data_IF_236886096513
#
_entry.id   IF_236886096513
#
_cell.length_a   1.000
_cell.length_b   1.000
_cell.length_c   1.000
_cell.angle_alpha   90.00
_cell.angle_beta   90.00
_cell.angle_gamma   90.00
#
_symmetry.space_group_name_H-M   'P 1'
#
loop_
_entity.id
_entity.type
_entity.pdbx_description
1 polymer ?
#
# COMPACT_ATOMS: atom_id res chain seq x y z
N UNK A 1 10.59 -23.43 12.21
CA UNK A 1 9.98 -22.56 12.27
C UNK A 1 10.37 -21.18 12.33
N UNK A 2 11.64 -21.20 12.60
CA UNK A 2 12.48 -19.87 12.58
C UNK A 2 12.80 -19.29 11.20
N UNK A 3 13.00 -20.18 10.49
CA UNK A 3 13.50 -19.93 8.99
C UNK A 3 13.05 -19.19 7.98
N UNK A 4 11.47 -18.57 8.26
CA UNK A 4 10.33 -17.70 7.53
C UNK A 4 9.91 -16.77 8.30
N UNK A 5 10.54 -16.76 9.83
CA UNK A 5 10.13 -15.41 11.05
C UNK A 5 10.67 -14.37 10.02
N UNK A 6 11.85 -14.48 9.88
CA UNK A 6 12.55 -13.22 9.54
C UNK A 6 12.47 -12.78 7.63
N UNK A 7 11.65 -13.41 7.21
CA UNK A 7 11.07 -13.04 5.64
C UNK A 7 9.81 -12.06 5.73
N UNK A 8 8.50 -13.28 6.99
CA UNK A 8 7.77 -12.18 7.40
C UNK A 8 7.86 -10.55 8.14
N UNK A 9 9.25 -10.67 9.11
CA UNK A 9 9.56 -9.49 9.70
C UNK A 9 9.90 -8.15 8.41
N UNK A 10 11.00 -8.92 7.51
CA UNK A 10 11.28 -7.53 6.54
C UNK A 10 10.46 -7.17 5.62
N UNK A 11 9.63 -8.09 5.20
CA UNK A 11 8.27 -7.85 4.40
C UNK A 11 7.33 -6.94 5.05
N UNK A 12 6.98 -7.27 6.46
CA UNK A 12 6.19 -6.78 7.23
C UNK A 12 7.14 -4.99 7.66
N UNK A 13 7.88 -4.90 7.77
CA UNK A 13 9.25 -3.37 7.92
C UNK A 13 9.14 -3.22 6.63
N UNK A 14 9.11 -3.31 5.51
CA UNK A 14 9.24 -2.58 4.27
C UNK A 14 7.94 -2.38 3.64
N UNK A 15 6.38 -2.74 4.08
CA UNK A 15 5.11 -2.44 3.88
C UNK A 15 4.92 -1.05 3.35
N UNK A 16 4.82 -0.37 4.19
CA UNK A 16 4.53 0.86 4.25
C UNK A 16 5.60 1.79 3.57
N UNK A 17 6.73 1.48 2.76
CA UNK A 17 7.59 2.14 1.81
C UNK A 17 6.86 1.29 0.81
N UNK A 18 6.64 -0.06 0.78
CA UNK A 18 6.54 -0.30 -0.77
C UNK A 18 5.19 0.13 -0.96
N UNK A 19 4.15 0.00 -0.01
CA UNK A 19 2.87 0.58 -0.62
C UNK A 19 2.69 2.27 -1.09
N UNK A 20 3.42 2.88 -0.39
CA UNK A 20 3.55 4.02 -0.28
C UNK A 20 4.36 4.78 -2.35
N UNK A 21 5.44 4.07 -2.17
CA UNK A 21 5.85 3.98 -3.85
C UNK A 21 4.90 3.43 -4.77
N UNK A 22 4.66 2.08 -4.47
CA UNK A 22 3.92 1.34 -5.74
C UNK A 22 2.40 2.60 -5.50
N UNK A 23 2.13 2.96 -4.82
CA UNK A 23 0.45 4.18 -4.74
C UNK A 23 0.64 4.82 -5.26
N UNK A 24 2.11 5.86 -5.46
CA UNK A 24 2.61 6.67 -6.32
C UNK A 24 2.15 6.40 -7.61
N UNK A 25 2.42 5.04 -8.07
CA UNK A 25 3.07 4.83 -9.39
C UNK A 25 1.57 4.80 -9.99
N UNK A 26 0.98 3.64 -9.72
CA UNK A 26 -0.25 3.06 -10.14
C UNK A 26 -1.35 3.83 -9.72
N UNK A 27 -1.51 4.98 -8.70
CA UNK A 27 -2.44 5.80 -8.73
C UNK A 27 -3.83 5.16 -7.82
N UNK A 28 -3.74 3.80 -7.74
CA UNK A 28 -4.69 3.23 -7.48
C UNK A 28 -4.23 1.82 -5.93
N UNK A 29 -5.62 2.10 -5.22
CA UNK A 29 -4.55 1.36 -3.99
C UNK A 29 -4.78 -0.36 -4.06
N UNK A 30 -5.59 -0.76 -4.87
CA UNK A 30 -5.98 -1.95 -5.09
C UNK A 30 -5.06 -2.89 -6.55
N UNK A 31 -4.46 -1.60 -7.29
CA UNK A 31 -3.41 -2.16 -7.99
C UNK A 31 -2.03 -2.19 -7.14
N UNK A 32 -2.15 -1.28 -6.17
CA UNK A 32 -0.70 -1.46 -5.65
C UNK A 32 -0.64 -2.17 -5.00
N UNK A 33 -1.68 -2.85 -4.03
CA UNK A 33 -1.91 -4.21 -3.14
C UNK A 33 -1.10 -5.34 -3.71
N UNK A 34 -2.41 -5.74 -4.92
CA UNK A 34 -1.70 -6.44 -5.62
C UNK A 34 -0.40 -6.55 -6.23
N UNK A 35 0.03 -5.54 -6.57
CA UNK A 35 1.43 -5.76 -7.10
C UNK A 35 2.78 -5.72 -5.98
N UNK A 36 2.15 -5.18 -4.44
CA UNK A 36 3.10 -5.53 -3.64
C UNK A 36 2.97 -7.54 -3.24
N UNK A 37 1.65 -7.35 -2.82
CA UNK A 37 1.44 -8.79 -2.95
C UNK A 37 1.97 -9.84 -4.11
N UNK A 38 2.35 -9.87 -4.86
CA UNK A 38 3.30 -10.61 -6.21
C UNK A 38 4.45 -10.27 -6.09
N UNK A 39 5.23 -9.07 -5.30
CA UNK A 39 6.35 -8.69 -4.95
C UNK A 39 6.66 -9.81 -3.71
N UNK A 40 5.69 -9.85 -2.83
CA UNK A 40 6.05 -10.46 -1.97
C UNK A 40 5.77 -12.31 -1.51
N UNK A 41 4.80 -13.04 -3.41
CA UNK A 41 5.00 -13.98 -3.22
C UNK A 41 6.67 -14.45 -3.80
N UNK A 42 6.61 -13.31 -4.88
CA UNK A 42 8.18 -14.09 -5.31
C UNK A 42 9.28 -13.45 -3.89
N UNK A 43 9.28 -12.78 -2.83
CA UNK A 43 10.22 -13.11 -2.34
C UNK A 43 9.91 -14.53 -1.28
N UNK A 44 9.05 -15.27 -0.89
CA UNK A 44 9.13 -15.93 -0.15
C UNK A 44 9.34 -16.85 -1.09
N UNK A 45 9.40 -17.01 -2.80
CA UNK A 45 10.13 -18.04 -3.07
C UNK A 45 11.42 -18.37 -3.52
N UNK A 46 11.91 -16.47 -3.33
CA UNK A 46 13.64 -16.42 -3.88
C UNK A 46 14.22 -16.15 -2.82
N UNK A 47 13.81 -15.87 -1.67
CA UNK A 47 14.89 -15.13 -0.40
C UNK A 47 15.32 -16.43 0.32
N UNK A 48 14.42 -17.72 0.75
CA UNK A 48 15.20 -18.70 1.73
C UNK A 48 16.14 -19.61 0.83
N UNK A 49 16.47 -19.06 -0.18
CA UNK A 49 17.31 -19.74 -1.22
C UNK A 49 18.78 -18.88 -1.10
N UNK A 50 18.22 -17.49 -1.53
CA UNK A 50 19.48 -16.68 -2.07
C UNK A 50 20.29 -15.25 -0.28
N UNK A 51 18.69 -15.70 0.60
CA UNK A 51 19.17 -14.76 1.65
C UNK A 51 18.34 -13.27 1.41
N UNK A 52 17.98 -12.49 1.76
CA UNK A 52 17.56 -10.90 1.71
C UNK A 52 18.25 -10.29 0.90
N UNK A 53 17.51 -9.34 -0.26
CA UNK A 53 18.18 -8.44 -0.42
C UNK A 53 18.67 -7.32 0.30
N UNK A 54 19.98 -6.35 0.22
CA UNK A 54 20.24 -5.67 0.87
C UNK A 54 19.48 -4.59 1.52
N UNK A 55 18.17 -4.38 0.50
CA UNK A 55 17.18 -3.28 1.14
C UNK A 55 15.80 -4.00 0.50
N UNK A 56 15.37 -4.48 1.91
CA UNK A 56 14.29 -5.54 1.26
C UNK A 56 13.31 -4.22 0.61
N UNK A 57 12.81 -3.25 0.79
CA UNK A 57 11.95 -2.26 0.50
C UNK A 57 12.29 -2.19 -1.09
N UNK A 58 13.43 -1.96 -1.33
CA UNK A 58 13.79 -0.90 -2.38
C UNK A 58 13.44 -2.25 -3.80
N UNK A 59 13.77 -3.60 -2.64
CA UNK A 59 13.40 -4.96 -3.67
C UNK A 59 12.24 -5.11 -4.19
N UNK A 60 11.25 -4.90 -3.23
CA UNK A 60 9.66 -5.06 -3.33
C UNK A 60 8.95 -4.36 -4.18
N UNK A 61 9.67 -2.91 -4.33
CA UNK A 61 8.95 -1.86 -5.01
C UNK A 61 9.27 -2.17 -6.58
N UNK A 62 10.58 -2.34 -6.56
CA UNK A 62 11.09 -2.85 -7.86
C UNK A 62 10.47 -3.97 -8.68
N UNK A 63 10.08 -4.98 -7.71
CA UNK A 63 9.20 -5.96 -7.83
C UNK A 63 8.35 -5.86 -8.73
N UNK A 64 7.41 -5.37 -7.56
CA UNK A 64 5.81 -5.43 -7.38
C UNK A 64 5.59 -3.99 -8.87
N UNK A 65 6.53 -3.38 -8.81
CA UNK A 65 6.20 -2.42 -10.14
C UNK A 65 6.25 -3.45 -11.49
N UNK A 66 7.77 -4.43 -11.63
CA UNK A 66 7.38 -4.75 -12.63
C UNK A 66 6.11 -5.72 -12.93
N UNK A 67 5.41 -6.19 -11.40
CA UNK A 67 4.84 -7.35 -12.37
C UNK A 67 3.19 -6.98 -12.19
N UNK A 68 3.33 -5.58 -12.11
CA UNK A 68 1.86 -4.45 -11.38
C UNK A 68 1.57 -4.06 -13.14
N UNK A 69 2.85 -3.49 -13.80
CA UNK A 69 2.88 -3.16 -14.94
C UNK A 69 2.13 -4.35 -16.05
N UNK A 70 3.22 -5.67 -16.00
CA UNK A 70 2.25 -6.89 -16.42
C UNK A 70 1.08 -6.86 -16.47
N UNK A 71 0.68 -6.76 -14.88
CA UNK A 71 -0.90 -7.02 -14.80
C UNK A 71 -1.85 -6.29 -15.75
N UNK A 72 -1.59 -4.96 -15.23
CA UNK A 72 -2.17 -3.63 -16.23
C UNK A 72 -2.14 -3.43 -17.54
N UNK A 73 -1.07 -4.67 -18.31
CA UNK A 73 -0.89 -4.26 -19.46
C UNK A 73 -1.87 -5.80 -19.88
N UNK A 74 -1.70 -6.87 -19.12
CA UNK A 74 -2.47 -7.93 -19.24
C UNK A 74 -4.29 -7.68 -19.11
N UNK A 75 -4.80 -6.76 -18.47
CA UNK A 75 -5.64 -6.31 -18.51
C UNK A 75 -6.31 -5.73 -19.68
N UNK A 76 -5.58 -4.89 -20.07
CA UNK A 76 -5.71 -3.65 -21.13
C UNK A 76 -6.06 -4.65 -22.23
N UNK A 77 -5.03 -5.38 -22.60
CA UNK A 77 -5.03 -6.66 -23.56
C UNK A 77 -6.53 -7.79 -23.77
N UNK A 78 -7.35 -7.81 -22.43
CA UNK A 78 -8.26 -8.53 -22.06
C UNK A 78 -9.98 -7.64 -22.18
N UNK A 79 -9.51 -6.48 -22.47
CA UNK A 79 -10.78 -5.60 -22.00
C UNK A 79 -11.09 -5.00 -23.54
N UNK A 80 -12.20 -4.66 -24.13
CA UNK A 80 -12.47 -4.24 -25.29
C UNK A 80 -11.76 -2.48 -25.37
N UNK A 81 -11.06 -2.33 -26.35
CA UNK A 81 -10.20 -1.32 -26.25
C UNK A 81 -10.85 -0.08 -25.30
N UNK A 82 -10.00 0.71 -24.91
CA UNK A 82 -10.51 1.80 -23.83
C UNK A 82 -9.50 2.54 -24.48
N UNK A 83 -9.98 4.16 -24.23
CA UNK A 83 -8.96 5.46 -24.66
C UNK A 83 -7.23 5.25 -23.71
N UNK A 84 -6.60 5.61 -24.49
CA UNK A 84 -5.11 5.70 -24.36
C UNK A 84 -4.71 6.51 -22.77
N UNK A 85 -5.44 6.85 -22.04
CA UNK A 85 -4.89 8.13 -20.87
C UNK A 85 -4.68 7.31 -19.98
N UNK A 86 -4.70 5.67 -19.27
CA UNK A 86 -3.89 5.64 -18.28
C UNK A 86 -3.01 4.82 -17.48
N UNK A 87 -1.87 4.88 -18.72
CA UNK A 87 -0.64 4.84 -18.14
C UNK A 87 0.42 6.02 -18.43
N UNK A 88 0.87 6.81 -17.52
CA UNK A 88 1.70 7.75 -17.85
C UNK A 88 3.00 6.55 -18.38
N UNK A 89 3.95 7.75 -19.48
CA UNK A 89 4.99 7.66 -20.24
C UNK A 89 5.76 6.26 -19.70
N UNK A 90 6.06 5.31 -20.48
CA UNK A 90 6.56 3.82 -20.03
C UNK A 90 8.49 3.64 -20.36
N UNK A 91 8.93 4.80 -20.68
CA UNK A 91 9.73 4.79 -21.17
C UNK A 91 10.56 5.53 -19.74
N UNK A 92 11.68 5.18 -19.67
CA UNK A 92 13.26 5.58 -18.38
C UNK A 92 12.93 5.23 -17.07
N UNK A 93 12.44 3.85 -17.30
CA UNK A 93 12.12 3.97 -15.32
C UNK A 93 13.78 2.86 -15.10
N UNK A 94 14.62 2.55 -15.34
CA UNK A 94 15.54 1.94 -14.83
C UNK A 94 16.84 2.91 -14.21
N UNK A 95 17.44 3.87 -14.71
CA UNK A 95 17.94 4.59 -14.08
C UNK A 95 17.65 5.66 -13.34
N UNK A 96 16.38 5.74 -13.09
CA UNK A 96 15.75 6.90 -12.10
C UNK A 96 15.28 6.54 -11.06
N UNK A 97 15.39 5.29 -11.11
CA UNK A 97 14.83 4.66 -9.44
C UNK A 97 15.79 5.31 -8.49
N UNK A 98 16.83 4.17 -9.25
CA UNK A 98 17.92 4.62 -8.01
C UNK A 98 18.31 5.68 -7.49
N UNK A 99 18.22 6.69 -8.19
CA UNK A 99 18.71 8.26 -7.59
C UNK A 99 17.20 8.70 -6.66
N UNK A 100 16.13 8.06 -7.15
CA UNK A 100 14.64 8.80 -6.62
C UNK A 100 14.36 8.34 -5.06
N UNK A 101 15.20 7.12 -4.53
CA UNK A 101 14.67 6.31 -3.40
C UNK A 101 15.87 6.76 -2.43
N UNK A 102 15.75 8.24 -2.17
CA UNK A 102 16.59 8.65 -1.20
C UNK A 102 15.72 8.39 0.05
N UNK A 103 16.07 8.72 1.44
CA UNK A 103 15.61 8.50 2.61
C UNK A 103 14.35 9.35 2.96
N UNK A 104 14.50 10.33 2.27
CA UNK A 104 13.76 11.37 2.38
C UNK A 104 12.18 11.36 1.79
N UNK A 105 12.33 11.16 0.47
CA UNK A 105 11.04 10.68 -0.72
C UNK A 105 10.45 9.52 0.15
N UNK A 106 11.00 8.68 0.21
CA UNK A 106 10.25 7.24 1.58
C UNK A 106 9.41 8.03 2.75
N UNK A 107 9.92 8.97 3.41
CA UNK A 107 9.11 9.20 4.36
C UNK A 107 8.27 10.47 4.24
N UNK A 108 7.88 10.77 3.11
CA UNK A 108 6.58 11.21 2.52
C UNK A 108 5.75 10.51 2.04
N UNK A 109 6.30 9.37 1.10
CA UNK A 109 5.44 8.27 0.40
C UNK A 109 4.53 7.86 1.89
N UNK A 110 4.90 7.25 2.37
CA UNK A 110 3.99 7.12 3.83
C UNK A 110 3.77 7.83 4.56
N UNK A 111 4.09 9.04 4.52
CA UNK A 111 2.76 10.27 5.04
C UNK A 111 1.78 10.35 3.76
N UNK A 112 1.53 10.44 2.77
CA UNK A 112 0.87 10.62 1.63
C UNK A 112 -0.15 9.28 1.91
N UNK A 113 0.35 8.27 1.99
CA UNK A 113 -0.22 7.12 2.11
C UNK A 113 -1.06 7.18 3.27
N UNK A 114 -0.83 7.63 4.63
CA UNK A 114 -1.99 7.68 5.98
C UNK A 114 -2.95 8.94 5.21
N UNK A 115 -2.66 9.93 4.46
CA UNK A 115 -3.46 10.93 4.49
C UNK A 115 -4.30 10.61 3.45
N UNK A 116 -4.24 9.48 2.33
CA UNK A 116 -5.17 9.19 1.65
C UNK A 116 -5.65 8.09 1.95
N UNK A 117 -5.71 7.29 3.29
CA UNK A 117 -6.28 6.24 4.05
C UNK A 117 -7.47 7.16 4.46
N UNK A 118 -6.90 8.57 5.43
CA UNK A 118 -7.45 9.08 6.31
C UNK A 118 -8.61 10.02 5.11
N UNK A 119 -8.87 9.79 4.45
CA UNK A 119 -9.84 10.21 3.38
C UNK A 119 -11.07 11.42 4.24
N UNK A 120 -11.45 12.67 3.35
CA UNK A 120 -12.61 12.76 4.36
C UNK A 120 -13.89 12.69 3.90
N UNK A 121 -14.00 12.07 2.96
CA UNK A 121 -15.52 10.95 2.20
C UNK A 121 -15.52 10.13 3.26
N UNK A 122 -14.82 9.31 3.74
CA UNK A 122 -14.64 8.00 4.83
C UNK A 122 -15.13 8.36 6.20
N UNK A 123 -16.06 8.14 6.25
CA UNK A 123 -16.24 7.43 7.90
C UNK A 123 -15.37 7.34 8.48
N UNK A 124 -14.79 7.75 9.69
CA UNK A 124 -13.50 7.16 10.66
C UNK A 124 -13.68 5.97 10.96
N UNK A 125 -14.09 5.17 10.95
CA UNK A 125 -14.01 3.81 11.04
C UNK A 125 -13.71 2.94 10.00
N UNK A 126 -14.09 3.57 8.70
CA UNK A 126 -13.44 3.03 7.78
C UNK A 126 -12.35 3.90 7.30
N UNK A 127 -12.01 4.70 7.58
CA UNK A 127 -10.48 5.11 7.71
C UNK A 127 -9.40 4.38 8.11
N UNK A 128 -9.64 3.84 9.43
CA UNK A 128 -8.98 3.42 10.07
C UNK A 128 -8.67 2.11 9.54
N UNK A 129 -9.53 0.82 9.57
CA UNK A 129 -10.02 0.08 8.78
C UNK A 129 -8.97 -0.28 7.63
N UNK A 130 -8.92 0.88 6.71
CA UNK A 130 -8.45 0.76 5.35
C UNK A 130 -6.93 1.04 5.41
N UNK A 131 -6.31 1.86 6.48
CA UNK A 131 -5.10 2.27 7.18
C UNK A 131 -4.59 0.89 7.71
N UNK A 132 -4.99 0.20 8.76
CA UNK A 132 -4.61 -1.12 9.21
C UNK A 132 -4.26 -2.02 8.15
N UNK A 133 -5.71 -2.32 6.99
CA UNK A 133 -4.66 -3.07 6.14
C UNK A 133 -3.82 -2.83 4.78
N UNK A 134 -4.26 -1.59 4.80
CA UNK A 134 -2.78 -1.17 3.69
C UNK A 134 -1.79 -0.55 4.23
N UNK A 135 -1.48 -0.01 5.58
CA UNK A 135 -0.08 0.52 5.65
C UNK A 135 -0.02 -0.90 6.52
N UNK A 136 -0.14 -1.62 7.23
CA UNK A 136 0.27 -2.36 8.90
C UNK A 136 -0.28 -3.53 7.79
N UNK A 137 -0.60 -3.77 7.24
CA UNK A 137 -0.99 -5.30 6.48
C UNK A 137 -1.83 -6.43 7.41
N UNK A 138 -2.44 -5.90 8.24
CA UNK A 138 -3.47 -6.47 9.24
C UNK A 138 -4.20 -7.73 8.30
N UNK A 139 -4.37 -8.29 8.98
CA UNK A 139 -5.56 -9.24 8.31
C UNK A 139 -7.14 -9.01 8.30
N UNK A 140 -7.91 -9.42 7.32
CA UNK A 140 -9.30 -8.72 7.39
C UNK A 140 -10.26 -9.09 8.65
N UNK A 141 -9.76 -10.35 9.35
CA UNK A 141 -9.68 -11.01 10.26
C UNK A 141 -9.37 -10.49 11.64
N UNK A 142 -8.11 -10.20 11.31
CA UNK A 142 -7.69 -8.92 13.06
C UNK A 142 -8.24 -8.25 13.07
N UNK A 143 -8.73 -7.48 11.74
CA UNK A 143 -9.25 -6.24 11.45
C UNK A 143 -10.47 -6.11 11.97
N UNK A 144 -11.24 -7.83 12.05
CA UNK A 144 -12.61 -8.00 12.11
C UNK A 144 -13.25 -7.44 13.94
N UNK A 145 -12.06 -8.50 13.98
CA UNK A 145 -11.78 -9.17 15.81
C UNK A 145 -11.41 -7.43 16.55
N UNK A 146 -10.66 -6.71 16.30
CA UNK A 146 -10.45 -5.38 16.62
C UNK A 146 -11.93 -4.45 17.01
N UNK A 147 -12.52 -4.64 15.72
CA UNK A 147 -13.65 -3.54 15.64
C UNK A 147 -15.10 -4.75 16.10
N UNK A 148 -15.27 -5.73 16.85
CA UNK A 148 -15.53 -6.49 17.19
C UNK A 148 -17.22 -6.57 16.27
N UNK A 149 -17.01 -7.42 14.84
CA UNK A 149 -17.95 -7.21 13.61
C UNK A 149 -17.30 -8.47 13.03
N UNK A 150 -18.23 -9.01 12.21
CA UNK A 150 -18.01 -10.40 11.36
C UNK A 150 -17.09 -10.04 10.77
N UNK A 151 -16.12 -10.81 10.03
CA UNK A 151 -15.08 -11.04 8.76
C UNK A 151 -15.94 -10.28 7.19
N UNK A 152 -16.72 -11.32 6.71
CA UNK A 152 -17.31 -10.52 5.84
C UNK A 152 -17.70 -9.36 5.86
N UNK A 153 -18.51 -8.62 6.84
CA UNK A 153 -18.61 -7.13 7.12
C UNK A 153 -17.85 -6.75 6.81
N UNK A 154 -16.88 -6.70 7.37
CA UNK A 154 -15.53 -5.88 7.26
C UNK A 154 -14.74 -5.97 5.96
N UNK A 155 -14.73 -7.12 5.26
CA UNK A 155 -13.56 -7.48 3.99
C UNK A 155 -14.76 -6.06 2.96
N UNK A 156 -16.51 -6.41 3.39
CA UNK A 156 -16.86 -5.35 2.26
C UNK A 156 -16.90 -3.89 2.73
N UNK A 157 -16.61 -3.71 4.15
CA UNK A 157 -16.48 -2.33 4.48
C UNK A 157 -15.08 -2.11 3.98
N UNK A 158 -13.63 -2.47 3.65
CA UNK A 158 -12.60 -2.18 3.43
C UNK A 158 -12.56 -2.25 2.15
N UNK A 159 -13.15 -2.56 1.15
CA UNK A 159 -13.30 -2.74 0.04
C UNK A 159 -14.21 -1.81 -0.58
N UNK A 160 -15.13 -1.30 -0.06
CA UNK A 160 -15.88 -0.37 -0.01
C UNK A 160 -14.94 1.15 0.34
N UNK A 161 -14.46 1.31 1.02
CA UNK A 161 -13.87 2.36 1.23
C UNK A 161 -12.68 3.00 0.28
N UNK A 162 -12.19 1.55 -0.28
CA UNK A 162 -10.74 1.76 -1.16
C UNK A 162 -11.73 2.30 -2.29
N UNK A 163 -12.97 1.90 -2.68
CA UNK A 163 -13.68 2.23 -4.02
C UNK A 163 -13.85 3.49 -4.10
N UNK A 164 -14.18 4.11 -2.82
CA UNK A 164 -14.75 5.69 -2.36
C UNK A 164 -13.17 6.11 -2.86
N UNK A 165 -12.01 6.04 -2.42
CA UNK A 165 -11.00 6.65 -2.26
C UNK A 165 -10.35 6.57 -3.65
N UNK A 166 -10.73 5.69 -4.80
CA UNK A 166 -10.33 5.74 -6.14
C UNK A 166 -11.27 6.38 -6.80
N UNK A 167 -12.53 6.31 -6.61
CA UNK A 167 -13.59 7.28 -7.31
C UNK A 167 -13.66 8.51 -6.70
N UNK A 168 -13.06 9.30 -5.49
CA UNK A 168 -12.60 10.43 -5.40
C UNK A 168 -11.71 11.43 -6.15
N UNK A 169 -10.58 10.52 -6.84
CA UNK A 169 -9.51 10.79 -8.06
C UNK A 169 -8.71 11.52 -7.25
N UNK A 170 -8.00 11.32 -6.00
CA UNK A 170 -7.33 12.00 -5.14
C UNK A 170 -6.01 11.90 -5.44
N UNK A 171 -5.16 12.83 -6.14
CA UNK A 171 -3.98 13.04 -6.38
C UNK A 171 -2.98 12.27 -4.79
N UNK A 172 -2.07 11.52 -5.47
CA UNK A 172 -0.78 10.97 -4.73
C UNK A 172 -0.08 11.78 -4.45
N UNK A 173 -0.44 12.91 -3.63
CA UNK A 173 0.29 14.31 -3.43
C UNK A 173 -0.07 14.67 -1.63
N UNK A 174 0.57 14.97 -1.09
CA UNK A 174 0.74 15.77 0.46
C UNK A 174 -0.47 16.95 0.11
N UNK A 175 -1.43 16.45 1.32
CA UNK A 175 -2.36 17.11 1.32
C UNK A 175 -2.10 18.44 1.92
N UNK A 176 -2.82 19.94 1.09
CA UNK A 176 -2.65 21.13 1.35
C UNK A 176 -2.35 21.40 3.18
N UNK A 177 -2.04 22.47 3.48
CA UNK A 177 -1.69 22.99 4.95
C UNK A 177 -3.35 22.68 5.40
N UNK A 178 -4.00 23.05 4.83
CA UNK A 178 -5.22 22.97 5.36
C UNK A 178 -6.11 21.48 5.66
N UNK A 179 -6.11 20.69 4.32
CA UNK A 179 -6.28 19.37 4.36
C UNK A 179 -5.50 18.54 5.01
N UNK A 180 -4.32 18.85 5.67
CA UNK A 180 -3.34 18.31 6.70
C UNK A 180 -3.93 18.32 7.90
N UNK A 181 -4.04 19.94 8.32
CA UNK A 181 -4.83 19.94 9.95
C UNK A 181 -6.16 19.33 10.21
N UNK A 182 -7.14 19.45 8.94
CA UNK A 182 -8.21 18.73 9.48
C UNK A 182 -8.22 17.17 9.28
N UNK A 183 -7.02 16.74 8.50
CA UNK A 183 -7.34 15.00 8.79
C UNK A 183 -5.94 14.72 10.21
N UNK A 184 -5.30 15.59 10.39
CA UNK A 184 -4.10 15.30 11.78
C UNK A 184 -4.68 14.48 12.65
N UNK A 185 -5.88 14.98 13.48
CA UNK A 185 -6.69 14.20 14.35
C UNK A 185 -6.88 12.45 13.92
N UNK A 186 -7.46 12.09 12.92
CA UNK A 186 -7.86 11.10 11.95
C UNK A 186 -5.96 10.22 11.85
N UNK A 187 -5.43 10.86 11.00
CA UNK A 187 -3.94 10.47 10.84
C UNK A 187 -3.22 10.08 12.96
N UNK A 188 -3.23 10.69 13.06
CA UNK A 188 -2.57 10.65 15.31
C UNK A 188 -3.45 9.43 15.62
N UNK A 189 -4.41 9.46 15.59
CA UNK A 189 -5.41 8.23 16.22
C UNK A 189 -4.61 6.75 15.76
N UNK A 190 -4.57 6.75 14.39
CA UNK A 190 -4.26 5.96 13.16
C UNK A 190 -3.28 5.72 13.92
N UNK A 191 -2.16 5.94 13.45
CA UNK A 191 -0.64 5.74 14.14
C UNK A 191 -0.86 5.50 15.68
N UNK A 192 -1.30 6.06 16.48
CA UNK A 192 -2.01 5.09 17.93
C UNK A 192 -2.58 3.96 17.99
N UNK A 193 -3.28 3.36 16.84
CA UNK A 193 -4.11 2.31 16.81
C UNK A 193 -2.68 1.18 16.60
N UNK A 194 -2.27 1.62 14.83
CA UNK A 194 -1.14 0.61 14.27
C UNK A 194 -0.41 0.28 15.24
N UNK A 195 0.23 1.55 16.63
CA UNK A 195 1.22 1.40 17.13
C UNK A 195 0.78 -0.09 18.41
N UNK A 196 -0.76 0.25 18.58
CA UNK A 196 -1.36 -0.74 19.97
C UNK A 196 -1.05 -2.18 19.29
N UNK A 197 -2.09 -2.27 17.76
CA UNK A 197 -2.29 -3.30 17.39
C UNK A 197 -0.67 -3.56 17.10
N UNK A 198 0.27 -3.51 16.87
CA UNK A 198 1.44 -4.01 17.06
C UNK A 198 2.32 -4.65 18.50
N UNK A 199 1.40 -4.41 19.74
CA UNK A 199 1.74 -4.76 20.76
C UNK A 199 0.26 -5.98 21.10
N UNK A 200 -0.44 -6.53 20.13
CA UNK A 200 -1.43 -7.81 20.37
C UNK A 200 -1.29 -9.02 19.78
N UNK A 201 0.02 -8.61 18.85
CA UNK A 201 1.08 -9.94 18.03
C UNK A 201 1.66 -11.13 18.61
#
# INVERSE_FOLDING_TARGET
>A
MTEMAWISSAISAARPQAMGALLRYFRDLDTAEEAFQDACLRALKNWPQNGPPRDPAAWLIFVGRNSGIDAVRKRAKQAPMPEEDQVSDLEDAESDIAERLDGAHYRDDILRLLFICCHPDLPATQQIAVALRIVSGLTVKQIARAFLVGESAMEQRITRAKARIADAGVPFETPGAVERSERLAAVAAMVYLVFNEGYST
#
